data_IF_461080674750
#
_entry.id   IF_461080674750
#
_cell.length_a   1.000
_cell.length_b   1.000
_cell.length_c   1.000
_cell.angle_alpha   90.00
_cell.angle_beta   90.00
_cell.angle_gamma   90.00
#
_symmetry.space_group_name_H-M   'P 1'
#
loop_
_entity.id
_entity.type
_entity.pdbx_description
1 polymer ?
#
# COMPACT_ATOMS: atom_id res chain seq x y z
N UNK A 1 -26.58 -58.70 2.06
CA UNK A 1 -25.46 -59.16 2.42
C UNK A 1 -24.83 -57.32 2.49
N UNK A 2 -24.87 -57.03 4.14
CA UNK A 2 -24.46 -55.96 4.72
C UNK A 2 -22.88 -56.20 4.43
N UNK A 3 -21.89 -54.97 4.23
CA UNK A 3 -20.54 -55.25 4.40
C UNK A 3 -20.42 -53.59 4.36
N UNK A 4 -19.91 -53.06 5.86
CA UNK A 4 -20.49 -51.52 6.37
C UNK A 4 -18.73 -50.69 5.81
N UNK A 5 -18.52 -49.44 6.30
CA UNK A 5 -18.31 -47.99 5.24
C UNK A 5 -16.39 -48.28 5.82
N UNK A 6 -15.75 -48.07 5.30
CA UNK A 6 -13.95 -48.36 5.63
C UNK A 6 -13.85 -47.46 6.21
N UNK A 7 -13.19 -47.21 7.40
CA UNK A 7 -12.40 -45.92 8.12
C UNK A 7 -11.34 -45.43 7.50
N UNK A 8 -10.78 -44.26 7.26
CA UNK A 8 -9.37 -43.51 6.92
C UNK A 8 -8.30 -44.31 8.03
N UNK A 9 -7.24 -44.29 7.40
CA UNK A 9 -5.65 -44.52 8.12
C UNK A 9 -4.77 -43.70 7.89
N UNK A 10 -4.25 -42.81 9.07
CA UNK A 10 -3.88 -42.02 9.26
C UNK A 10 -2.18 -41.63 8.51
N UNK A 11 -1.79 -40.40 7.98
CA UNK A 11 -0.57 -40.07 7.62
C UNK A 11 -0.69 -38.43 8.07
N UNK A 12 0.06 -37.84 8.66
CA UNK A 12 1.11 -36.74 8.41
C UNK A 12 0.78 -35.63 8.57
N UNK A 13 0.39 -35.49 9.78
CA UNK A 13 0.43 -33.69 10.13
C UNK A 13 2.02 -33.03 9.71
N UNK A 14 1.38 -31.65 8.77
CA UNK A 14 2.61 -31.02 8.19
C UNK A 14 2.14 -29.02 8.17
N UNK A 15 1.48 -28.84 9.18
CA UNK A 15 0.77 -27.61 8.86
C UNK A 15 1.98 -26.04 8.81
N UNK A 16 2.21 -25.39 7.41
CA UNK A 16 2.81 -24.20 7.56
C UNK A 16 2.10 -23.30 7.22
N UNK A 17 2.30 -22.10 7.92
CA UNK A 17 2.47 -20.61 7.88
C UNK A 17 1.38 -20.21 6.93
N UNK A 18 0.07 -19.90 7.23
CA UNK A 18 -0.82 -18.50 6.37
C UNK A 18 0.18 -17.62 7.07
N UNK A 19 0.40 -16.60 6.09
CA UNK A 19 1.34 -15.28 6.23
C UNK A 19 0.28 -14.49 6.73
N UNK A 20 0.70 -14.56 8.06
CA UNK A 20 -0.44 -13.52 8.90
C UNK A 20 -0.44 -11.75 8.55
N UNK A 21 -1.85 -11.10 8.31
CA UNK A 21 -2.23 -9.80 7.97
C UNK A 21 -1.85 -9.47 9.85
N UNK A 22 -1.09 -8.69 10.35
CA UNK A 22 -0.79 -8.15 11.36
C UNK A 22 -1.61 -6.91 11.13
N UNK A 23 -2.33 -6.72 11.92
CA UNK A 23 -3.49 -6.00 12.58
C UNK A 23 -2.90 -5.14 13.65
N UNK A 24 -2.43 -4.17 12.96
CA UNK A 24 -1.75 -2.96 14.46
C UNK A 24 -2.75 -1.47 14.82
N UNK A 25 -3.56 -1.81 15.77
CA UNK A 25 -4.35 -0.51 16.20
C UNK A 25 -3.69 0.39 17.00
N UNK A 26 -3.18 1.32 16.38
CA UNK A 26 -2.77 2.40 17.17
C UNK A 26 -3.70 3.28 18.14
N UNK A 27 -3.98 3.23 18.76
CA UNK A 27 -4.72 4.40 19.68
C UNK A 27 -4.44 5.54 20.04
N UNK A 28 -4.54 6.59 19.18
CA UNK A 28 -4.45 8.02 19.11
C UNK A 28 -5.35 8.64 20.16
N UNK A 29 -4.62 9.50 21.71
CA UNK A 29 -5.69 10.10 22.38
C UNK A 29 -5.71 11.36 21.74
N UNK A 30 -7.18 12.23 21.79
CA UNK A 30 -7.65 13.07 21.49
C UNK A 30 -7.16 14.00 22.06
N UNK A 31 -5.98 14.80 20.92
CA UNK A 31 -6.04 16.45 21.41
C UNK A 31 -6.87 17.24 20.95
N UNK A 32 -7.17 17.53 22.22
CA UNK A 32 -7.67 19.16 22.23
C UNK A 32 -7.24 20.54 21.34
N UNK A 33 -8.30 21.02 21.10
CA UNK A 33 -8.26 22.25 20.45
C UNK A 33 -7.61 22.85 19.63
N UNK A 34 -7.47 23.12 18.01
CA UNK A 34 -7.03 23.99 17.19
C UNK A 34 -7.76 25.21 17.24
N UNK A 35 -6.71 26.73 17.08
CA UNK A 35 -7.52 27.40 17.29
C UNK A 35 -7.93 28.11 15.42
N UNK A 36 -8.96 28.69 15.50
CA UNK A 36 -9.55 29.58 14.00
C UNK A 36 -8.48 30.31 13.79
N UNK A 37 -8.48 30.87 12.71
CA UNK A 37 -7.44 31.58 11.85
C UNK A 37 -8.32 33.07 12.26
N UNK A 38 -7.75 34.06 12.51
CA UNK A 38 -8.44 35.69 12.23
C UNK A 38 -7.27 36.32 11.29
N UNK A 39 -7.96 37.10 9.96
CA UNK A 39 -7.03 37.92 8.99
C UNK A 39 -6.43 39.27 9.56
N UNK A 40 -5.14 40.15 8.56
CA UNK A 40 -4.76 40.69 9.83
C UNK A 40 -4.56 42.38 9.34
N UNK A 41 -4.81 42.43 10.47
CA UNK A 41 -4.33 44.17 9.80
C UNK A 41 -2.93 44.89 11.17
N UNK A 42 -2.04 46.03 10.65
CA UNK A 42 -1.19 46.68 11.38
C UNK A 42 -0.05 46.60 11.68
N UNK A 43 1.39 46.61 11.79
CA UNK A 43 2.19 46.66 12.28
C UNK A 43 2.56 47.58 13.53
N UNK A 44 3.02 47.21 14.49
CA UNK A 44 4.18 48.11 15.51
C UNK A 44 4.79 46.74 16.43
N UNK A 45 5.70 47.10 17.18
CA UNK A 45 7.31 46.48 16.80
C UNK A 45 7.62 45.19 18.11
N UNK A 46 8.60 44.31 17.97
CA UNK A 46 9.25 43.03 18.61
C UNK A 46 9.69 43.77 20.12
N UNK A 47 9.24 42.87 21.01
CA UNK A 47 10.04 42.81 22.33
C UNK A 47 10.73 41.39 22.16
N UNK A 48 11.23 41.17 23.65
CA UNK A 48 12.93 40.61 22.82
C UNK A 48 12.78 39.19 23.42
N UNK A 49 14.01 38.34 22.94
CA UNK A 49 13.93 37.07 22.97
C UNK A 49 14.19 36.34 24.10
N UNK A 50 13.37 35.38 24.87
CA UNK A 50 13.43 34.43 25.73
C UNK A 50 14.04 33.24 24.99
N UNK A 51 15.20 32.79 25.81
CA UNK A 51 15.63 31.22 25.70
C UNK A 51 14.87 30.16 26.60
N UNK A 52 14.33 29.21 26.01
CA UNK A 52 13.72 28.21 26.96
C UNK A 52 14.19 27.05 26.33
N UNK A 53 15.29 26.40 27.26
CA UNK A 53 15.76 25.56 26.67
C UNK A 53 15.02 23.96 26.37
N UNK A 54 15.81 22.99 26.12
CA UNK A 54 14.46 22.06 25.71
C UNK A 54 14.22 21.31 27.11
N UNK A 55 12.83 20.88 27.00
CA UNK A 55 11.78 20.42 28.10
C UNK A 55 12.25 18.97 27.32
N UNK A 56 12.77 18.20 28.63
CA UNK A 56 12.87 16.44 28.52
C UNK A 56 11.48 15.74 28.27
N UNK A 57 11.17 15.30 27.10
CA UNK A 57 10.43 14.55 27.12
C UNK A 57 10.39 12.88 27.45
N UNK A 58 9.32 12.37 27.98
CA UNK A 58 9.40 10.71 28.53
C UNK A 58 9.59 10.19 27.31
N UNK A 59 10.64 9.20 27.39
CA UNK A 59 11.00 8.27 26.54
C UNK A 59 9.76 6.73 26.70
N UNK A 60 8.95 6.83 25.88
CA UNK A 60 8.07 5.30 26.16
C UNK A 60 8.87 4.00 25.72
N UNK A 61 9.00 3.60 26.86
CA UNK A 61 9.93 2.01 26.63
C UNK A 61 8.94 1.19 26.31
N UNK A 62 8.72 0.33 25.43
CA UNK A 62 8.49 -0.56 24.62
C UNK A 62 9.57 -2.03 25.36
N UNK A 63 9.00 -3.07 25.61
CA UNK A 63 8.89 -3.81 26.89
C UNK A 63 10.27 -5.33 25.73
N UNK A 64 10.95 -5.85 26.53
CA UNK A 64 11.54 -6.62 25.86
C UNK A 64 11.05 -8.07 25.20
N UNK A 65 11.73 -8.19 23.71
CA UNK A 65 11.68 -9.18 23.04
C UNK A 65 10.88 -10.57 22.62
N UNK A 66 10.33 -10.71 21.60
CA UNK A 66 10.09 -12.47 21.79
C UNK A 66 11.24 -12.68 20.08
N UNK A 67 12.21 -13.38 20.22
CA UNK A 67 12.96 -13.94 19.43
C UNK A 67 12.02 -14.40 17.81
N UNK A 68 12.12 -13.62 16.92
CA UNK A 68 11.48 -14.06 15.65
C UNK A 68 10.69 -13.24 14.76
N UNK A 69 10.59 -11.84 15.24
CA UNK A 69 10.08 -10.54 14.42
C UNK A 69 10.40 -10.49 13.13
N UNK A 70 9.73 -10.47 12.11
CA UNK A 70 10.20 -9.97 11.26
C UNK A 70 10.49 -8.85 10.69
N UNK A 71 11.40 -8.65 9.54
CA UNK A 71 12.25 -7.30 9.53
C UNK A 71 10.94 -6.19 8.69
N UNK A 72 10.38 -5.62 9.21
CA UNK A 72 9.63 -4.61 9.18
C UNK A 72 9.60 -3.61 10.24
N UNK A 73 10.67 -3.84 11.08
CA UNK A 73 11.27 -3.09 12.30
C UNK A 73 12.39 -2.33 11.70
N UNK A 74 12.70 -0.94 12.32
CA UNK A 74 14.29 -0.32 12.07
C UNK A 74 14.95 -1.41 13.02
N UNK A 75 16.20 -1.36 12.95
CA UNK A 75 17.10 -2.06 14.21
C UNK A 75 16.59 -0.92 15.20
N UNK A 76 16.91 -1.93 16.10
CA UNK A 76 16.68 -1.32 17.71
C UNK A 76 17.79 -0.24 17.79
N UNK A 77 17.31 0.75 17.96
CA UNK A 77 18.57 1.85 17.70
C UNK A 77 18.46 3.25 16.31
N UNK A 78 17.67 2.32 15.38
CA UNK A 78 18.50 3.47 14.19
C UNK A 78 17.17 4.43 14.16
N UNK A 79 18.19 5.80 14.50
CA UNK A 79 17.88 7.04 14.45
C UNK A 79 17.01 7.42 13.16
N UNK A 80 15.71 7.77 13.04
CA UNK A 80 14.91 7.90 12.41
C UNK A 80 15.36 9.66 12.32
N UNK A 81 15.70 10.44 10.97
CA UNK A 81 15.80 11.72 10.89
C UNK A 81 14.64 12.98 10.35
N UNK A 82 14.40 11.81 9.39
CA UNK A 82 12.92 12.48 8.83
C UNK A 82 11.87 11.36 8.61
N UNK A 83 10.70 11.86 8.40
CA UNK A 83 9.47 10.93 7.89
C UNK A 83 8.83 11.82 6.57
N UNK A 84 8.43 11.13 5.62
CA UNK A 84 7.55 11.94 4.71
C UNK A 84 6.23 11.24 4.46
N UNK A 85 5.39 11.13 4.65
CA UNK A 85 3.93 11.16 4.53
C UNK A 85 3.53 12.08 3.28
N UNK A 86 3.16 11.16 1.98
CA UNK A 86 2.97 11.98 0.73
C UNK A 86 1.45 11.57 0.24
N UNK A 87 0.40 12.37 0.27
CA UNK A 87 -0.85 11.79 -0.20
C UNK A 87 -1.05 11.32 -1.11
N UNK A 88 -1.93 10.39 -1.41
CA UNK A 88 -2.04 9.07 -2.49
C UNK A 88 -3.47 9.63 -2.80
N UNK A 89 -3.97 10.39 -3.70
CA UNK A 89 -5.12 10.16 -4.50
C UNK A 89 -6.01 8.83 -3.76
N UNK A 90 -7.40 8.78 -3.73
CA UNK A 90 -8.06 7.88 -3.40
C UNK A 90 -9.51 7.92 -3.93
N UNK A 91 -9.89 8.34 -5.24
CA UNK A 91 -11.57 8.92 -5.94
C UNK A 91 -11.86 7.93 -6.47
N UNK A 92 -11.65 7.11 -6.82
CA UNK A 92 -11.85 5.49 -7.82
C UNK A 92 -12.98 4.80 -6.63
N UNK A 93 -14.23 4.71 -7.03
CA UNK A 93 -15.16 4.08 -6.42
C UNK A 93 -15.56 3.15 -7.28
N UNK A 94 -15.42 2.71 -8.31
CA UNK A 94 -15.69 1.79 -9.25
C UNK A 94 -14.26 1.19 -10.11
N UNK A 95 -14.50 -0.25 -10.14
CA UNK A 95 -13.58 -0.93 -10.75
C UNK A 95 -13.93 -0.95 -12.47
N UNK A 96 -14.77 -0.01 -13.10
CA UNK A 96 -14.99 0.11 -14.01
C UNK A 96 -13.60 1.10 -14.81
N UNK A 97 -13.07 1.84 -14.12
CA UNK A 97 -11.48 2.46 -14.35
C UNK A 97 -10.72 1.74 -15.01
N UNK A 98 -11.05 0.54 -15.00
CA UNK A 98 -9.94 -0.66 -15.70
C UNK A 98 -10.72 -1.13 -17.08
N UNK A 99 -11.49 -0.74 -17.52
CA UNK A 99 -12.07 -1.56 -18.49
C UNK A 99 -11.46 -0.49 -19.61
N UNK A 100 -10.79 -0.01 -19.88
CA UNK A 100 -10.10 0.78 -20.72
C UNK A 100 -8.79 -0.68 -21.24
N UNK A 101 -8.63 -1.17 -20.44
CA UNK A 101 -7.71 -2.53 -21.01
C UNK A 101 -8.17 -3.64 -21.86
N UNK A 102 -9.55 -3.58 -21.73
CA UNK A 102 -10.78 -4.06 -22.85
C UNK A 102 -10.95 -3.19 -24.02
N UNK A 103 -10.64 -1.98 -23.99
CA UNK A 103 -11.31 -1.19 -25.25
C UNK A 103 -9.91 -0.48 -25.88
N UNK A 104 -8.48 -0.78 -24.89
CA UNK A 104 -7.05 -0.38 -25.98
C UNK A 104 -6.59 -1.84 -26.25
N UNK A 105 -7.17 -2.82 -26.33
CA UNK A 105 -6.25 -4.23 -26.80
C UNK A 105 -5.31 -4.48 -25.86
N UNK A 106 -5.59 -4.41 -24.35
CA UNK A 106 -4.73 -4.93 -23.52
C UNK A 106 -4.89 -6.52 -23.05
N UNK A 107 -6.57 -6.71 -22.83
CA UNK A 107 -7.15 -7.24 -22.52
C UNK A 107 -8.16 -8.10 -23.91
N UNK A 108 -8.44 -9.68 -24.32
CA UNK A 108 -9.17 -9.75 -24.87
C UNK A 108 -10.39 -10.09 -24.62
N UNK A 109 -11.26 -9.73 -25.57
CA UNK A 109 -13.17 -9.89 -24.91
C UNK A 109 -12.96 -11.48 -24.32
N UNK A 110 -12.47 -12.70 -24.14
CA UNK A 110 -12.64 -13.92 -23.52
C UNK A 110 -11.22 -13.15 -21.58
N UNK A 111 -11.21 -12.24 -21.73
CA UNK A 111 -10.39 -11.95 -20.35
C UNK A 111 -8.98 -12.08 -20.63
N UNK A 112 -8.27 -12.67 -21.46
CA UNK A 112 -6.75 -13.19 -21.75
C UNK A 112 -6.13 -12.11 -22.18
N UNK A 113 -4.99 -11.89 -21.03
CA UNK A 113 -4.19 -10.44 -21.35
C UNK A 113 -3.33 -10.77 -22.66
N UNK A 114 -2.85 -10.03 -23.27
CA UNK A 114 -2.64 -10.01 -24.94
C UNK A 114 -0.71 -10.21 -24.58
N UNK A 115 -0.53 -11.14 -25.00
CA UNK A 115 0.91 -11.74 -24.63
C UNK A 115 1.97 -10.96 -25.91
N UNK A 116 3.18 -10.75 -25.27
CA UNK A 116 3.84 -9.44 -26.35
C UNK A 116 5.22 -10.06 -26.40
N UNK A 117 6.41 -9.64 -27.21
CA UNK A 117 7.69 -10.55 -27.11
C UNK A 117 8.56 -10.05 -25.72
N UNK A 118 9.23 -11.07 -25.24
CA UNK A 118 9.78 -10.98 -24.03
C UNK A 118 10.91 -10.07 -24.39
N UNK A 119 10.82 -9.00 -23.33
CA UNK A 119 11.82 -7.98 -22.59
C UNK A 119 11.85 -7.84 -21.36
N UNK A 120 12.38 -6.60 -20.87
CA UNK A 120 12.66 -6.72 -19.05
C UNK A 120 12.85 -5.54 -18.94
N UNK A 121 12.08 -4.52 -18.56
CA UNK A 121 11.79 -3.42 -17.30
C UNK A 121 12.55 -3.67 -16.29
N UNK A 122 13.69 -3.03 -15.86
CA UNK A 122 14.61 -3.18 -14.52
C UNK A 122 15.02 -4.99 -14.22
N UNK A 123 13.99 -5.30 -12.87
CA UNK A 123 13.98 -6.39 -12.69
C UNK A 123 12.69 -7.41 -13.09
N UNK A 124 11.49 -6.67 -13.95
CA UNK A 124 10.29 -7.42 -14.41
C UNK A 124 10.90 -7.74 -15.47
N UNK A 125 10.55 -9.32 -15.72
CA UNK A 125 10.24 -10.10 -17.31
C UNK A 125 8.85 -9.36 -17.38
N UNK A 126 8.77 -8.88 -18.64
CA UNK A 126 7.72 -7.96 -19.53
C UNK A 126 7.61 -9.15 -20.54
N UNK A 127 6.37 -9.80 -21.14
CA UNK A 127 5.68 -10.75 -21.15
C UNK A 127 4.12 -10.47 -22.24
N UNK A 128 3.96 -9.16 -21.55
CA UNK A 128 2.24 -9.01 -21.91
C UNK A 128 2.39 -7.70 -21.81
N UNK A 129 1.10 -7.37 -22.97
CA UNK A 129 0.57 -5.67 -22.89
C UNK A 129 0.57 -5.47 -21.56
N UNK A 130 -0.12 -5.85 -20.43
CA UNK A 130 -0.48 -5.37 -19.15
C UNK A 130 0.92 -5.17 -18.58
N UNK A 131 2.00 -5.80 -18.30
CA UNK A 131 2.93 -5.43 -17.70
C UNK A 131 3.56 -4.16 -18.27
N UNK A 132 3.57 -4.09 -20.06
CA UNK A 132 4.00 -2.89 -20.73
C UNK A 132 3.53 -1.81 -20.06
N UNK A 133 1.84 -1.70 -20.41
CA UNK A 133 1.18 -0.65 -19.66
C UNK A 133 1.45 0.18 -18.54
N UNK A 134 2.12 -0.79 -17.60
CA UNK A 134 1.98 -1.05 -15.76
C UNK A 134 3.25 -0.24 -15.95
N UNK A 135 4.71 -0.90 -16.88
CA UNK A 135 5.96 -0.54 -16.83
C UNK A 135 6.82 0.62 -17.52
N UNK A 136 6.63 0.33 -18.78
CA UNK A 136 7.48 0.79 -19.97
C UNK A 136 6.59 2.54 -20.32
N UNK A 137 7.28 3.25 -19.70
CA UNK A 137 6.84 4.73 -20.13
C UNK A 137 6.69 4.78 -21.31
N UNK A 138 7.75 4.63 -22.03
CA UNK A 138 8.01 4.46 -23.64
C UNK A 138 6.95 3.72 -24.55
N UNK A 139 5.99 2.96 -24.03
CA UNK A 139 5.21 1.98 -24.91
C UNK A 139 3.97 2.83 -25.58
N UNK A 140 3.81 2.87 -26.42
CA UNK A 140 2.57 3.59 -27.08
C UNK A 140 0.91 3.11 -26.25
N UNK A 141 0.97 2.42 -25.58
CA UNK A 141 0.27 2.15 -24.88
C UNK A 141 -0.09 2.38 -23.11
N UNK A 142 1.39 3.22 -22.80
CA UNK A 142 1.25 3.71 -21.36
C UNK A 142 0.48 4.58 -20.87
N UNK A 143 0.30 5.46 -22.14
CA UNK A 143 -0.92 6.45 -21.55
C UNK A 143 -2.50 6.26 -22.25
N UNK A 144 -2.69 5.14 -21.69
CA UNK A 144 -3.67 4.36 -21.85
C UNK A 144 -4.67 4.67 -20.19
N UNK A 145 -3.61 4.85 -19.51
CA UNK A 145 -3.78 5.60 -17.85
C UNK A 145 -2.40 6.73 -17.75
N UNK A 146 -3.77 7.81 -17.92
CA UNK A 146 -3.03 9.32 -17.80
C UNK A 146 -2.15 8.97 -16.23
N UNK A 147 -1.33 10.32 -16.13
CA UNK A 147 -0.38 10.34 -14.68
C UNK A 147 -1.20 10.48 -13.49
N UNK A 148 -2.22 11.43 -13.65
CA UNK A 148 -2.85 11.41 -12.16
C UNK A 148 -3.92 9.73 -12.07
N UNK A 149 -3.95 9.49 -13.10
CA UNK A 149 -4.93 8.03 -13.21
C UNK A 149 -3.48 6.93 -12.31
N UNK A 150 -2.33 7.13 -12.66
CA UNK A 150 -1.46 6.19 -12.60
C UNK A 150 -1.37 6.33 -10.83
N UNK A 151 -1.33 7.68 -10.30
CA UNK A 151 -1.53 7.72 -9.29
C UNK A 151 -2.18 7.65 -7.89
N UNK A 152 -3.26 7.07 -8.58
CA UNK A 152 -4.71 7.01 -7.62
C UNK A 152 -4.55 5.50 -7.07
N UNK A 153 -4.53 5.53 -5.85
CA UNK A 153 -4.67 4.46 -5.01
C UNK A 153 -5.01 2.48 -5.11
N UNK A 154 -6.46 2.77 -6.25
CA UNK A 154 -6.63 1.97 -6.89
C UNK A 154 -6.04 1.38 -8.11
N UNK A 155 -5.19 2.40 -8.51
CA UNK A 155 -4.45 2.04 -9.50
C UNK A 155 -2.81 1.01 -9.29
N UNK A 156 -2.40 1.92 -8.16
CA UNK A 156 -1.39 1.59 -7.31
C UNK A 156 -1.37 -0.04 -6.97
N UNK A 157 -2.53 -0.04 -6.27
CA UNK A 157 -2.72 -1.73 -5.45
C UNK A 157 -3.46 -2.51 -6.63
N UNK A 158 -3.54 -2.57 -7.63
CA UNK A 158 -3.98 -2.91 -8.85
C UNK A 158 -2.40 -3.28 -9.73
N UNK A 159 -1.55 -2.35 -9.86
CA UNK A 159 -0.23 -2.49 -10.06
C UNK A 159 0.55 -3.89 -9.31
N UNK A 160 0.73 -3.52 -7.96
CA UNK A 160 1.54 -4.29 -6.69
C UNK A 160 0.87 -5.51 -6.87
N UNK A 161 -0.31 -5.60 -7.39
CA UNK A 161 -0.89 -7.01 -7.31
C UNK A 161 -0.74 -7.94 -9.02
N UNK A 162 -0.60 -7.33 -9.44
CA UNK A 162 0.18 -7.51 -11.34
C UNK A 162 1.43 -7.98 -11.41
N UNK A 163 2.06 -6.72 -10.99
CA UNK A 163 3.43 -7.18 -10.57
C UNK A 163 4.35 -8.18 -9.73
N UNK A 164 3.21 -8.64 -8.84
CA UNK A 164 3.89 -9.53 -8.01
C UNK A 164 4.65 -9.60 -7.08
N UNK A 165 5.57 -11.07 -6.22
CA UNK A 165 6.71 -10.11 -5.35
C UNK A 165 7.58 -11.31 -6.63
N UNK A 166 9.07 -11.72 -5.86
CA UNK A 166 9.68 -12.15 -6.22
C UNK A 166 9.69 -13.73 -6.72
N UNK A 167 8.58 -14.32 -6.41
CA UNK A 167 7.97 -15.84 -6.76
C UNK A 167 7.60 -15.86 -7.61
N UNK A 168 6.95 -14.78 -9.06
CA UNK A 168 6.38 -14.56 -10.01
C UNK A 168 5.17 -15.33 -10.13
N UNK A 169 3.97 -14.37 -9.10
CA UNK A 169 2.86 -14.75 -8.96
C UNK A 169 1.96 -13.67 -10.71
N UNK A 170 2.26 -14.50 -11.54
CA UNK A 170 1.81 -13.63 -12.55
C UNK A 170 0.30 -14.59 -13.32
N UNK A 171 -0.40 -14.02 -13.97
CA UNK A 171 -1.79 -14.86 -14.93
C UNK A 171 -1.51 -14.30 -15.94
N UNK A 172 -2.82 -15.28 -16.76
CA UNK A 172 -2.68 -14.96 -18.00
C UNK A 172 -3.94 -14.14 -18.34
N UNK A 173 -4.98 -14.35 -17.22
CA UNK A 173 -5.90 -13.89 -17.56
C UNK A 173 -6.31 -12.61 -16.57
N UNK A 174 -7.38 -11.61 -16.82
CA UNK A 174 -7.08 -10.30 -16.19
C UNK A 174 -8.19 -10.45 -14.51
N UNK A 175 -8.88 -11.08 -14.96
CA UNK A 175 -10.16 -11.20 -14.22
C UNK A 175 -9.18 -11.39 -12.33
N UNK A 176 -8.41 -12.65 -12.29
CA UNK A 176 -8.28 -12.14 -10.78
C UNK A 176 -7.08 -11.11 -10.35
N UNK A 177 -6.99 -10.61 -11.28
CA UNK A 177 -6.64 -9.61 -10.57
C UNK A 177 -7.68 -8.24 -10.24
N UNK A 178 -8.43 -8.18 -11.40
CA UNK A 178 -9.40 -7.41 -10.97
C UNK A 178 -10.30 -7.51 -9.39
N UNK A 179 -10.80 -8.88 -9.39
CA UNK A 179 -11.87 -9.22 -8.03
C UNK A 179 -10.64 -9.28 -6.78
N UNK A 180 -9.62 -9.79 -6.92
CA UNK A 180 -8.23 -9.45 -5.63
C UNK A 180 -8.18 -7.82 -5.41
N UNK A 181 -8.08 -7.37 -6.33
CA UNK A 181 -7.81 -5.98 -6.26
C UNK A 181 -9.19 -5.39 -5.80
N UNK A 182 -10.27 -5.47 -6.64
CA UNK A 182 -11.62 -4.75 -5.54
C UNK A 182 -11.58 -5.35 -4.21
N UNK A 183 -11.61 -6.68 -3.22
CA UNK A 183 -11.57 -7.14 -2.04
C UNK A 183 -11.22 -6.45 -1.73
N UNK A 184 -9.33 -6.53 -1.15
CA UNK A 184 -8.62 -5.62 -1.25
C UNK A 184 -8.76 -4.03 -1.07
N UNK A 185 -9.44 -3.41 -1.87
CA UNK A 185 -9.98 -2.13 -1.93
C UNK A 185 -10.81 -1.71 -1.18
N UNK A 186 -12.15 -2.70 -1.38
CA UNK A 186 -12.92 -2.94 -0.31
C UNK A 186 -13.31 -2.80 1.24
N UNK A 187 -11.72 -3.88 1.38
CA UNK A 187 -11.52 -3.82 3.37
C UNK A 187 -10.66 -2.30 3.61
N UNK A 188 -9.96 -1.93 2.56
CA UNK A 188 -9.11 -0.96 3.03
C UNK A 188 -9.72 0.48 3.02
N UNK A 189 -10.36 0.56 2.03
CA UNK A 189 -11.13 2.08 2.31
C UNK A 189 -12.66 2.07 2.05
N UNK A 190 -12.92 3.18 3.39
CA UNK A 190 -14.14 3.30 3.57
C UNK A 190 -15.04 4.41 2.85
N UNK A 191 -15.83 4.27 2.51
CA UNK A 191 -16.86 4.59 1.92
C UNK A 191 -18.10 5.06 2.71
N UNK A 192 -19.09 6.19 2.72
CA UNK A 192 -20.25 6.59 3.28
C UNK A 192 -21.07 6.99 2.73
N UNK A 193 -22.26 7.15 2.51
CA UNK A 193 -23.39 8.09 1.78
C UNK A 193 -23.32 9.65 2.60
N UNK A 194 -23.13 10.87 1.24
CA UNK A 194 -23.21 12.03 2.27
C UNK A 194 -24.65 12.45 2.53
N UNK A 195 -25.05 12.84 4.03
CA UNK A 195 -26.26 12.93 3.76
C UNK A 195 -27.09 14.07 3.25
N UNK A 196 -26.76 15.04 2.67
CA UNK A 196 -26.84 16.33 2.39
C UNK A 196 -26.91 15.97 0.59
N UNK A 197 -25.97 15.51 0.31
CA UNK A 197 -25.70 15.11 -1.31
C UNK A 197 -26.54 13.71 -1.87
N UNK A 198 -26.43 13.04 -0.99
CA UNK A 198 -26.79 11.41 -1.22
C UNK A 198 -25.54 11.02 -1.82
N UNK A 199 -24.52 11.43 -2.45
CA UNK A 199 -23.83 10.84 -3.28
C UNK A 199 -22.77 9.74 -1.74
N UNK A 200 -22.21 9.16 -2.86
CA UNK A 200 -21.26 8.26 -1.98
C UNK A 200 -19.61 8.64 -1.69
N UNK A 201 -19.14 9.13 -0.68
CA UNK A 201 -17.52 9.35 -1.24
C UNK A 201 -17.29 8.48 -0.57
N UNK A 202 -15.94 8.35 -0.62
CA UNK A 202 -14.81 7.78 0.05
C UNK A 202 -14.32 8.61 0.96
N UNK A 203 -14.00 8.51 2.13
CA UNK A 203 -13.81 9.02 3.53
C UNK A 203 -12.32 8.43 4.26
N UNK A 204 -11.94 7.39 4.04
CA UNK A 204 -10.34 7.39 4.07
C UNK A 204 -9.04 8.07 2.85
N UNK A 205 -7.97 8.19 4.21
CA UNK A 205 -6.79 9.20 2.86
C UNK A 205 -6.14 7.90 3.05
N UNK A 206 -5.47 7.97 2.09
CA UNK A 206 -3.99 7.34 1.73
C UNK A 206 -2.91 8.52 2.00
N UNK A 207 -1.76 7.67 2.34
CA UNK A 207 -0.49 8.16 2.54
C UNK A 207 0.69 7.07 1.77
N UNK A 208 1.33 7.59 1.55
CA UNK A 208 2.46 6.74 0.54
C UNK A 208 3.93 6.99 1.80
N UNK A 209 4.15 6.57 2.57
CA UNK A 209 5.25 6.52 4.17
C UNK A 209 6.71 6.45 3.82
N UNK A 210 7.34 7.00 3.79
CA UNK A 210 8.81 6.40 3.74
C UNK A 210 9.73 7.39 5.08
N UNK A 211 10.58 6.73 5.52
CA UNK A 211 11.42 7.63 6.54
C UNK A 211 12.94 7.30 6.24
N UNK A 212 13.86 8.21 6.69
CA UNK A 212 14.91 8.39 6.27
C UNK A 212 15.96 8.62 7.58
N UNK A 213 17.50 8.08 7.37
CA UNK A 213 18.22 7.92 8.30
C UNK A 213 19.01 8.73 7.86
N UNK A 214 20.45 9.18 8.27
CA UNK A 214 21.46 9.43 8.14
C UNK A 214 22.45 8.75 6.76
N UNK A 215 21.77 7.50 6.16
CA UNK A 215 22.24 6.98 4.95
C UNK A 215 21.44 7.07 3.98
N UNK A 216 19.98 7.14 4.23
CA UNK A 216 18.92 8.03 2.85
C UNK A 216 17.95 7.04 3.36
N UNK A 217 17.14 6.55 2.61
CA UNK A 217 16.06 5.94 2.66
C UNK A 217 16.33 4.65 3.96
N UNK A 218 15.19 4.48 4.75
CA UNK A 218 15.48 3.73 5.93
C UNK A 218 14.25 2.87 5.81
N UNK A 219 13.27 2.89 5.57
CA UNK A 219 11.93 2.70 5.36
C UNK A 219 11.47 3.49 4.20
N UNK A 220 10.17 2.40 3.50
CA UNK A 220 10.05 0.82 3.60
C UNK A 220 11.14 -0.09 3.73
N UNK A 221 12.40 0.18 2.72
CA UNK A 221 13.72 -0.71 2.52
C UNK A 221 14.62 0.40 2.08
N UNK A 222 16.02 0.03 2.37
CA UNK A 222 17.07 0.85 1.49
C UNK A 222 17.30 0.63 0.01
N UNK A 223 16.73 -0.64 -0.88
CA UNK A 223 16.72 -0.93 -1.33
C UNK A 223 15.41 -0.32 -2.59
N UNK A 224 15.48 0.87 -3.79
CA UNK A 224 14.93 1.70 -4.51
C UNK A 224 14.00 0.08 -5.52
N UNK A 225 12.51 -0.17 -5.41
CA UNK A 225 11.92 -1.12 -6.37
C UNK A 225 10.84 -0.49 -6.24
N UNK A 226 9.96 -0.70 -7.46
CA UNK A 226 8.72 -1.06 -7.70
C UNK A 226 7.16 -1.80 -6.80
N UNK A 227 8.09 -2.76 -5.96
CA UNK A 227 7.51 -3.67 -5.22
C UNK A 227 8.08 -3.11 -3.92
N UNK A 228 8.37 -2.24 -3.72
CA UNK A 228 9.38 -1.88 -2.35
C UNK A 228 8.20 -0.79 -1.81
N UNK A 229 6.91 -0.75 -0.80
CA UNK A 229 5.70 0.37 -0.97
C UNK A 229 5.85 -0.07 0.51
N UNK A 230 4.83 1.41 1.35
CA UNK A 230 4.33 1.15 1.83
C UNK A 230 3.02 2.52 2.12
N UNK A 231 1.46 1.73 2.37
CA UNK A 231 0.91 2.85 2.37
C UNK A 231 0.13 2.95 3.68
N UNK A 232 -0.33 3.63 4.09
CA UNK A 232 -1.06 4.31 5.40
C UNK A 232 -2.16 4.77 5.33
N UNK A 233 -2.84 4.01 5.01
CA UNK A 233 -5.00 4.11 5.03
C UNK A 233 -5.51 4.19 6.43
N UNK A 234 -5.82 6.11 6.42
CA UNK A 234 -6.23 6.48 7.65
C UNK A 234 -8.04 6.45 7.49
N UNK A 235 -8.63 5.74 8.50
CA UNK A 235 -10.13 6.12 8.20
C UNK A 235 -10.60 6.70 9.52
N UNK A 236 -10.79 8.12 9.63
CA UNK A 236 -11.15 8.66 10.83
C UNK A 236 -12.65 8.64 11.52
N UNK A 237 -13.34 8.02 10.39
CA UNK A 237 -14.60 7.66 11.28
C UNK A 237 -14.45 6.56 11.63
N UNK A 238 -13.54 5.19 11.65
CA UNK A 238 -13.79 3.73 12.67
C UNK A 238 -12.43 4.31 13.44
N UNK A 239 -11.72 5.38 13.56
CA UNK A 239 -10.18 5.18 14.42
C UNK A 239 -9.46 4.29 13.94
N UNK A 240 -8.94 3.45 12.65
CA UNK A 240 -8.36 3.09 12.17
C UNK A 240 -7.29 3.26 11.19
N UNK A 241 -6.14 2.35 11.73
CA UNK A 241 -5.62 2.63 10.42
C UNK A 241 -4.73 1.51 9.30
N UNK A 242 -5.20 0.99 8.55
CA UNK A 242 -4.90 0.46 8.13
C UNK A 242 -3.02 0.46 7.50
N UNK A 243 -2.05 -0.43 7.63
CA UNK A 243 -0.95 -0.84 7.21
C UNK A 243 -0.77 -1.76 5.92
N UNK A 244 -0.71 -1.08 4.50
CA UNK A 244 -0.19 -2.05 3.30
C UNK A 244 1.19 -1.88 3.28
N UNK A 245 2.08 -2.85 3.27
CA UNK A 245 3.38 -2.84 2.88
C UNK A 245 4.40 -3.87 2.86
N UNK A 246 4.93 -3.69 1.72
CA UNK A 246 5.85 -4.69 1.01
C UNK A 246 6.98 -4.23 0.76
N UNK A 247 8.04 -5.09 0.98
CA UNK A 247 9.43 -4.95 0.63
C UNK A 247 9.92 -6.29 -0.24
N UNK A 248 10.47 -5.67 -1.58
CA UNK A 248 10.96 -6.91 -2.67
C UNK A 248 12.55 -7.10 -2.53
N UNK A 249 12.72 -8.41 -2.73
CA UNK A 249 13.92 -9.13 -1.99
C UNK A 249 14.42 -9.42 -0.55
N UNK A 250 12.94 -9.33 0.13
CA UNK A 250 13.07 -9.88 1.45
C UNK A 250 13.27 -11.53 1.71
N UNK A 251 14.56 -12.32 1.76
CA UNK A 251 15.11 -13.39 1.75
C UNK A 251 15.73 -13.85 0.69
N UNK A 252 16.82 -13.07 0.26
CA UNK A 252 17.76 -13.32 -0.76
C UNK A 252 18.84 -13.61 0.74
N UNK A 253 19.04 -15.28 0.56
CA UNK A 253 20.56 -15.55 1.11
C UNK A 253 21.33 -15.45 0.35
N UNK A 254 22.08 -14.11 0.87
CA UNK A 254 23.26 -13.98 0.67
C UNK A 254 24.40 -15.27 0.98
#
# INVERSE_FOLDING_TARGET
>A
METGPLRPSDVGDGGRGAGGLGRLLLQIPASENLPVSERPRDRQPAPPVVDAGPSRGAGVRLRPDVPGAPQGRLPHGAEVKKIEATNVPCTQLSMSFFNRLYDEDIVRANGHIIKCLDSFCDSFPISDELRKVLLVEDSEKYEVFSQPDREEFLFCLFKHLCLGGALCQYEDVLHPYLETTKLLYKDLVSVRKNPQTKKIQITSSVFKVMAYDSNGVCYPSTKSHEQTFSYFIVDPIKRHVHVLYHCYGVGEMS
#
